data_IF_553273701841
#
_entry.id   IF_553273701841
#
_cell.length_a   1.000
_cell.length_b   1.000
_cell.length_c   1.000
_cell.angle_alpha   90.00
_cell.angle_beta   90.00
_cell.angle_gamma   90.00
#
_symmetry.space_group_name_H-M   'P 1'
#
loop_
_entity.id
_entity.type
_entity.pdbx_description
1 polymer ?
#
# COMPACT_ATOMS: atom_id res chain seq x y z
N UNK A 1 58.53 4.18 -38.81
CA UNK A 1 57.14 4.15 -37.64
C UNK A 1 57.41 4.42 -36.45
N UNK A 2 57.07 5.99 -35.70
CA UNK A 2 57.70 6.20 -34.65
C UNK A 2 56.11 6.49 -33.97
N UNK A 3 57.40 5.68 -32.47
CA UNK A 3 56.11 5.71 -31.34
C UNK A 3 56.37 6.93 -30.29
N UNK A 4 54.73 7.31 -30.18
CA UNK A 4 55.09 8.12 -29.20
C UNK A 4 55.01 8.31 -28.33
N UNK A 5 55.50 8.51 -26.99
CA UNK A 5 55.48 8.38 -25.55
C UNK A 5 54.39 8.87 -25.08
N UNK A 6 54.09 8.25 -23.97
CA UNK A 6 54.21 8.86 -22.74
C UNK A 6 53.63 8.20 -21.22
N UNK A 7 54.19 8.11 -20.24
CA UNK A 7 54.27 7.37 -18.85
C UNK A 7 53.51 8.39 -18.21
N UNK A 8 52.24 8.24 -17.26
CA UNK A 8 52.72 8.19 -16.25
C UNK A 8 51.52 7.93 -14.96
N UNK A 9 51.55 7.58 -13.55
CA UNK A 9 51.20 6.28 -12.43
C UNK A 9 50.36 7.35 -11.80
N UNK A 10 49.49 6.35 -11.24
CA UNK A 10 48.75 5.84 -9.62
C UNK A 10 47.69 7.70 -9.40
N UNK A 11 46.66 7.30 -9.44
CA UNK A 11 45.77 7.52 -7.46
C UNK A 11 44.71 6.99 -7.44
N UNK A 12 44.58 6.50 -6.55
CA UNK A 12 43.32 5.72 -5.88
C UNK A 12 42.22 6.62 -6.30
N UNK A 13 41.26 6.23 -6.40
CA UNK A 13 39.81 6.55 -6.33
C UNK A 13 39.01 5.99 -6.37
N UNK A 14 38.33 5.22 -4.77
CA UNK A 14 36.91 5.17 -3.96
C UNK A 14 36.68 4.84 -5.01
N UNK A 15 36.71 2.77 -4.16
CA UNK A 15 35.17 2.04 -4.40
C UNK A 15 34.60 2.81 -3.60
N UNK A 16 33.46 3.45 -4.74
CA UNK A 16 32.24 3.75 -4.03
C UNK A 16 31.44 2.31 -3.78
N UNK A 17 30.96 1.79 -2.72
CA UNK A 17 30.31 1.33 -2.37
C UNK A 17 28.97 1.99 -2.49
N UNK A 18 28.37 1.49 -3.72
CA UNK A 18 27.27 1.48 -3.90
C UNK A 18 25.98 0.79 -3.15
N UNK A 19 26.16 1.32 -2.14
CA UNK A 19 24.99 1.15 -1.38
C UNK A 19 23.95 1.36 -1.81
N UNK A 20 23.45 0.39 -3.22
CA UNK A 20 22.03 0.32 -3.81
C UNK A 20 20.99 -0.09 -3.02
N UNK A 21 20.80 0.82 -2.10
CA UNK A 21 18.76 0.62 -2.35
C UNK A 21 18.54 0.92 -3.11
N UNK A 22 18.28 -0.71 -2.81
CA UNK A 22 16.98 -0.58 -3.94
C UNK A 22 16.11 0.01 -3.21
N UNK A 23 15.46 1.29 -4.62
CA UNK A 23 14.58 2.07 -4.56
C UNK A 23 13.29 0.87 -5.25
N UNK A 24 12.43 0.21 -4.05
CA UNK A 24 11.67 -0.53 -4.33
C UNK A 24 10.64 0.22 -5.09
N UNK A 25 10.31 0.01 -6.62
CA UNK A 25 9.56 0.38 -7.96
C UNK A 25 8.08 0.19 -7.25
N UNK A 26 7.10 1.18 -7.22
CA UNK A 26 6.03 1.21 -6.50
C UNK A 26 5.09 0.65 -7.97
N UNK A 27 4.77 -0.69 -7.50
CA UNK A 27 3.62 -1.06 -8.86
C UNK A 27 2.46 -1.04 -8.89
N UNK A 28 1.43 -0.75 -9.40
CA UNK A 28 -0.19 -1.28 -9.34
C UNK A 28 -0.46 -2.83 -9.63
N UNK A 29 -1.31 -3.24 -8.69
CA UNK A 29 -1.07 -4.48 -8.60
C UNK A 29 -2.71 -4.73 -8.55
N UNK A 30 -3.76 -4.30 -8.12
CA UNK A 30 -5.29 -4.23 -8.12
C UNK A 30 -5.86 -3.24 -8.26
N UNK A 31 -6.90 -2.90 -8.96
CA UNK A 31 -7.87 -1.99 -8.89
C UNK A 31 -9.33 -2.67 -9.30
N UNK A 32 -10.57 -1.92 -8.24
CA UNK A 32 -11.86 -2.57 -8.79
C UNK A 32 -12.52 -1.40 -8.68
N UNK A 33 -13.61 -1.77 -8.23
CA UNK A 33 -14.76 -0.48 -8.73
C UNK A 33 -16.16 -1.57 -8.30
N UNK A 34 -17.01 -1.18 -7.09
CA UNK A 34 -18.00 -1.81 -6.44
C UNK A 34 -19.06 -0.97 -6.04
N UNK A 35 -20.55 -1.51 -6.07
CA UNK A 35 -21.94 -0.16 -5.74
C UNK A 35 -22.56 -0.87 -4.62
N UNK A 36 -22.60 -0.03 -4.05
CA UNK A 36 -23.91 -0.71 -3.09
C UNK A 36 -24.75 0.54 -1.79
N UNK A 37 -24.94 -0.19 -1.11
CA UNK A 37 -25.83 1.18 -0.62
C UNK A 37 -25.30 1.36 1.20
N UNK A 38 -25.18 1.90 2.10
CA UNK A 38 -24.68 2.34 3.49
C UNK A 38 -25.40 3.16 3.98
N UNK A 39 -25.89 1.58 4.81
CA UNK A 39 -27.08 2.12 5.57
C UNK A 39 -27.04 2.95 6.98
N UNK A 40 -25.49 2.91 7.25
CA UNK A 40 -24.65 3.19 8.71
C UNK A 40 -24.18 4.58 8.92
N UNK A 41 -23.62 4.93 7.13
CA UNK A 41 -23.33 6.41 8.06
C UNK A 41 -24.14 7.63 7.22
N UNK A 42 -24.47 7.03 5.91
CA UNK A 42 -25.20 7.99 5.29
C UNK A 42 -26.13 7.61 4.58
N UNK A 43 -27.11 6.48 4.99
CA UNK A 43 -27.97 6.19 4.18
C UNK A 43 -28.50 6.37 2.78
N UNK A 44 -27.35 5.83 1.89
CA UNK A 44 -26.97 6.52 0.51
C UNK A 44 -26.67 5.62 -0.51
N UNK A 45 -27.09 4.76 -1.80
CA UNK A 45 -26.44 4.52 -3.03
C UNK A 45 -25.07 5.00 -2.50
N UNK A 46 -23.95 3.87 -3.18
CA UNK A 46 -22.67 4.41 -2.96
C UNK A 46 -22.10 3.89 -4.29
N UNK A 47 -21.03 4.25 -4.97
CA UNK A 47 -19.94 3.92 -5.57
C UNK A 47 -18.33 4.00 -5.64
N UNK A 48 -17.91 3.03 -4.97
CA UNK A 48 -16.73 2.60 -4.46
C UNK A 48 -15.38 2.31 -5.81
N UNK A 49 -14.64 2.91 -6.00
CA UNK A 49 -13.69 2.46 -7.09
C UNK A 49 -11.85 2.80 -5.98
N UNK A 50 -11.11 1.66 -6.55
CA UNK A 50 -9.74 1.82 -5.63
C UNK A 50 -8.64 1.66 -6.73
N UNK A 51 -7.56 1.68 -6.14
CA UNK A 51 -5.87 1.15 -6.83
C UNK A 51 -5.52 1.05 -5.73
N UNK A 52 -4.38 0.11 -5.97
CA UNK A 52 -3.41 -0.91 -4.91
C UNK A 52 -2.20 -0.84 -5.28
N UNK A 53 -1.48 -0.18 -4.95
CA UNK A 53 0.12 -0.63 -5.28
C UNK A 53 0.65 -1.00 -3.86
N UNK A 54 1.74 -1.81 -4.53
CA UNK A 54 2.61 -2.53 -3.72
C UNK A 54 4.35 -1.77 -3.94
N UNK A 55 5.04 -1.88 -2.74
CA UNK A 55 6.04 -0.53 -3.28
C UNK A 55 6.80 -2.07 -1.87
N UNK A 56 7.78 -2.99 -2.83
CA UNK A 56 8.57 -4.38 -2.79
C UNK A 56 7.24 -4.92 -2.48
N UNK A 57 7.81 -6.07 -1.39
CA UNK A 57 7.04 -7.41 -0.45
C UNK A 57 6.53 -6.68 0.90
N UNK A 58 7.07 -5.84 1.04
CA UNK A 58 6.90 -4.75 2.92
C UNK A 58 5.76 -3.72 2.85
N UNK A 59 5.42 -3.20 1.47
CA UNK A 59 3.87 -2.30 1.59
C UNK A 59 3.22 -2.09 0.55
N UNK A 60 1.53 -2.07 0.64
CA UNK A 60 1.06 -1.92 -0.11
C UNK A 60 -0.04 -0.67 0.56
N UNK A 61 -0.17 0.33 -0.27
CA UNK A 61 -0.99 1.70 -0.92
C UNK A 61 -2.17 1.52 -0.90
N UNK A 62 -3.46 1.67 -0.59
CA UNK A 62 -4.63 1.29 -1.70
C UNK A 62 -5.49 2.80 -1.40
N UNK A 63 -5.55 3.35 -2.39
CA UNK A 63 -6.23 4.80 -2.69
C UNK A 63 -8.19 4.79 -2.91
N UNK A 64 -8.76 4.95 -2.33
CA UNK A 64 -10.30 4.11 -2.28
C UNK A 64 -10.73 5.43 -2.56
N UNK A 65 -11.28 5.86 -3.89
CA UNK A 65 -12.67 6.46 -3.84
C UNK A 65 -13.98 6.45 -3.80
N UNK A 66 -14.84 6.98 -2.75
CA UNK A 66 -15.97 7.37 -2.57
C UNK A 66 -17.07 7.89 -3.05
N UNK A 67 -18.41 7.71 -3.66
CA UNK A 67 -19.10 8.53 -4.22
C UNK A 67 -20.59 8.09 -3.69
N UNK A 68 -21.14 8.78 -2.58
CA UNK A 68 -22.33 8.35 -1.79
C UNK A 68 -24.04 9.43 -2.90
N UNK A 69 -24.61 9.01 -3.30
CA UNK A 69 -25.12 9.51 -4.45
C UNK A 69 -26.23 10.51 -3.79
N UNK A 70 -26.88 9.59 -2.76
CA UNK A 70 -28.52 10.28 -2.05
C UNK A 70 -27.55 11.34 -0.82
N UNK A 71 -26.57 11.39 -0.29
CA UNK A 71 -26.20 12.19 0.41
C UNK A 71 -25.18 13.07 0.18
N UNK A 72 -25.10 13.43 -1.23
CA UNK A 72 -24.16 14.06 -2.05
C UNK A 72 -22.96 14.53 -1.89
N UNK A 73 -22.39 13.48 -1.17
CA UNK A 73 -21.00 13.47 -0.39
C UNK A 73 -19.25 12.53 -1.03
N UNK A 74 -18.61 12.69 -1.30
CA UNK A 74 -17.65 12.27 -2.05
C UNK A 74 -16.35 12.60 -1.24
N UNK A 75 -15.84 11.80 -1.01
CA UNK A 75 -13.91 11.48 -0.23
C UNK A 75 -13.15 10.18 -1.13
N UNK A 76 -11.88 11.00 -1.02
CA UNK A 76 -11.16 9.24 -1.07
C UNK A 76 -10.22 9.18 0.54
N UNK A 77 -10.41 7.82 0.46
CA UNK A 77 -9.41 7.35 1.83
C UNK A 77 -8.63 6.15 0.99
N UNK A 78 -7.43 6.76 1.99
CA UNK A 78 -5.95 5.98 1.62
C UNK A 78 -5.62 5.38 2.78
N UNK A 79 -5.75 3.56 2.48
CA UNK A 79 -5.07 2.80 3.65
C UNK A 79 -4.17 2.55 2.96
N UNK A 80 -2.94 1.83 4.23
CA UNK A 80 -1.52 1.34 4.19
C UNK A 80 -1.13 0.25 5.15
N UNK A 81 -0.68 -0.51 4.36
CA UNK A 81 -0.56 -1.45 5.07
C UNK A 81 0.80 -1.84 4.81
N UNK A 82 1.73 -2.01 6.11
CA UNK A 82 3.16 -1.79 5.85
C UNK A 82 3.34 -2.76 7.44
N UNK A 83 4.73 -3.33 6.96
CA UNK A 83 5.36 -4.26 7.67
C UNK A 83 6.19 -3.42 8.98
N UNK A 84 6.18 -3.83 9.80
CA UNK A 84 7.04 -2.73 11.28
C UNK A 84 8.05 -3.54 11.85
N UNK A 85 7.49 -5.07 12.11
CA UNK A 85 8.48 -5.98 12.84
C UNK A 85 8.91 -7.09 11.61
N UNK A 86 9.98 -7.57 12.16
CA UNK A 86 10.71 -8.53 11.67
C UNK A 86 10.23 -10.57 12.04
N UNK A 87 10.53 -10.26 13.78
CA UNK A 87 9.81 -11.20 14.46
C UNK A 87 9.30 -11.59 15.83
N UNK A 88 7.70 -11.44 16.10
CA UNK A 88 7.47 -12.10 14.76
C UNK A 88 7.23 -11.07 13.44
N UNK A 89 6.70 -11.37 11.91
CA UNK A 89 6.36 -10.05 11.08
C UNK A 89 5.00 -9.63 11.46
N UNK A 90 5.04 -8.35 11.60
CA UNK A 90 3.76 -7.47 12.35
C UNK A 90 3.36 -6.42 11.27
N UNK A 91 2.07 -5.99 10.83
CA UNK A 91 1.92 -5.18 9.79
C UNK A 91 1.21 -4.45 10.69
N UNK A 92 1.30 -3.06 10.18
CA UNK A 92 0.75 -2.10 10.55
C UNK A 92 -0.57 -1.52 9.99
N UNK A 93 -1.82 -1.22 10.13
CA UNK A 93 -2.62 -1.15 8.63
C UNK A 93 -3.32 0.28 9.42
N UNK A 94 -2.99 1.37 8.47
CA UNK A 94 -3.82 2.45 8.77
C UNK A 94 -4.59 3.07 7.32
N UNK A 95 -6.21 3.58 7.98
CA UNK A 95 -6.84 4.09 7.40
C UNK A 95 -7.11 5.61 7.61
N UNK A 96 -7.00 6.37 6.39
CA UNK A 96 -7.47 7.89 6.87
C UNK A 96 -7.91 8.27 5.41
N UNK A 97 -9.35 9.46 5.58
CA UNK A 97 -10.05 9.10 6.80
C UNK A 97 -10.88 7.67 7.08
N UNK A 98 -11.72 7.37 7.77
CA UNK A 98 -12.50 6.22 7.50
C UNK A 98 -13.40 6.36 6.65
N UNK A 99 -14.64 5.54 6.46
CA UNK A 99 -15.82 5.56 5.98
C UNK A 99 -16.71 7.14 6.10
N UNK A 100 -16.40 6.53 7.51
CA UNK A 100 -16.92 8.38 8.31
C UNK A 100 -17.09 9.45 7.96
N UNK A 101 -16.20 9.41 7.49
CA UNK A 101 -15.32 10.71 6.92
C UNK A 101 -14.89 11.53 8.33
N UNK A 102 -14.78 11.23 9.36
CA UNK A 102 -14.58 12.31 10.38
C UNK A 102 -13.33 11.54 11.44
N UNK A 103 -12.34 10.39 11.21
CA UNK A 103 -11.33 10.15 12.23
C UNK A 103 -10.56 9.10 11.34
N UNK A 104 -9.12 8.78 11.35
CA UNK A 104 -8.43 8.16 11.19
C UNK A 104 -8.66 6.71 12.01
N UNK A 105 -8.21 5.65 11.15
CA UNK A 105 -7.90 4.17 12.52
C UNK A 105 -6.83 3.90 11.96
N UNK A 106 -6.05 3.36 12.98
CA UNK A 106 -5.04 2.66 12.43
C UNK A 106 -5.40 1.17 14.00
N UNK A 107 -4.59 0.20 13.25
CA UNK A 107 -4.73 -1.00 13.50
C UNK A 107 -3.20 -1.95 13.25
N UNK A 108 -3.06 -2.81 14.00
CA UNK A 108 -1.52 -3.45 14.39
C UNK A 108 -2.21 -4.78 14.16
N UNK A 109 -1.60 -5.39 13.34
CA UNK A 109 -1.75 -7.08 13.03
C UNK A 109 -0.81 -7.84 13.11
N UNK A 110 -0.63 -9.27 13.70
CA UNK A 110 0.65 -9.86 13.29
C UNK A 110 0.41 -10.38 12.20
N UNK A 111 0.77 -10.42 10.87
CA UNK A 111 0.85 -10.87 9.56
C UNK A 111 1.74 -12.67 9.98
N UNK A 112 2.28 -12.93 10.71
CA UNK A 112 2.60 -14.62 11.39
C UNK A 112 1.23 -14.90 12.23
N UNK A 113 0.51 -14.67 12.47
CA UNK A 113 -0.36 -15.28 13.45
C UNK A 113 -1.19 -16.35 12.59
N UNK A 114 -1.36 -15.55 10.95
CA UNK A 114 -1.95 -16.10 10.06
C UNK A 114 -1.02 -17.02 8.99
N UNK A 115 0.39 -16.65 9.02
CA UNK A 115 1.03 -17.83 8.40
C UNK A 115 1.53 -17.22 7.02
N UNK A 116 1.25 -15.66 7.15
CA UNK A 116 1.86 -15.11 5.58
C UNK A 116 3.04 -14.72 5.11
N UNK A 117 3.90 -14.47 4.16
CA UNK A 117 5.13 -14.75 4.44
C UNK A 117 5.69 -13.33 4.05
N UNK A 118 4.78 -12.46 3.75
CA UNK A 118 4.88 -10.71 3.34
C UNK A 118 3.72 -9.79 3.37
N UNK A 119 3.87 -8.55 3.57
CA UNK A 119 2.70 -7.65 3.67
C UNK A 119 1.78 -7.96 1.64
N UNK A 120 2.67 -8.48 0.88
CA UNK A 120 1.49 -8.38 -0.20
C UNK A 120 1.03 -9.82 -0.23
N UNK A 121 1.46 -11.12 0.77
CA UNK A 121 0.64 -12.26 0.30
C UNK A 121 -0.48 -12.13 1.34
N UNK A 122 -0.25 -11.41 2.66
CA UNK A 122 -1.11 -10.50 3.09
C UNK A 122 -2.40 -9.67 2.71
N UNK A 123 -1.75 -9.24 2.04
CA UNK A 123 -3.08 -8.35 1.13
C UNK A 123 -4.12 -8.93 0.37
N UNK A 124 -3.06 -10.36 -0.74
CA UNK A 124 -4.32 -10.73 -1.31
C UNK A 124 -5.22 -12.00 -0.69
N UNK A 125 -4.38 -12.48 0.64
CA UNK A 125 -4.86 -13.87 0.88
C UNK A 125 -6.41 -13.26 2.11
N UNK A 126 -6.20 -11.95 2.48
CA UNK A 126 -6.68 -11.55 3.51
C UNK A 126 -6.82 -10.17 3.32
N UNK A 127 -6.72 -8.93 3.06
CA UNK A 127 -7.07 -8.04 2.61
C UNK A 127 -8.06 -7.38 1.33
N UNK A 128 -7.68 -8.40 0.13
CA UNK A 128 -8.37 -7.68 -0.43
C UNK A 128 -9.75 -8.10 -0.73
N UNK A 129 -10.09 -9.24 0.04
CA UNK A 129 -12.05 -9.79 0.09
C UNK A 129 -12.33 -8.07 0.63
N UNK A 130 -11.86 -7.70 2.09
CA UNK A 130 -12.38 -6.53 2.47
C UNK A 130 -12.71 -5.64 1.29
N UNK A 131 -11.76 -4.99 0.13
CA UNK A 131 -12.30 -4.42 -0.35
C UNK A 131 -13.33 -4.83 -1.44
N UNK A 132 -13.69 -5.67 -1.84
CA UNK A 132 -14.59 -6.40 -2.60
C UNK A 132 -16.39 -6.58 -1.30
N UNK A 133 -15.70 -6.45 -0.32
CA UNK A 133 -17.17 -6.38 0.48
C UNK A 133 -17.58 -5.47 0.58
N UNK A 134 -18.90 -5.23 0.31
CA UNK A 134 -19.97 -4.03 1.27
C UNK A 134 -19.18 -3.65 2.67
N UNK A 135 -19.26 -2.29 2.21
CA UNK A 135 -18.94 -1.60 3.70
C UNK A 135 -19.78 -1.71 5.08
N UNK A 136 -20.90 -1.90 4.34
CA UNK A 136 -22.22 -1.84 5.63
C UNK A 136 -22.18 -3.18 6.30
N UNK A 137 -21.09 -4.36 6.10
CA UNK A 137 -21.08 -5.43 6.20
C UNK A 137 -19.39 -5.34 7.46
N UNK A 138 -18.86 -4.43 7.42
CA UNK A 138 -17.18 -4.53 7.94
C UNK A 138 -17.96 -4.20 9.55
N UNK A 139 -17.81 -4.91 10.27
CA UNK A 139 -18.04 -4.91 12.00
C UNK A 139 -16.76 -4.91 12.67
#
# INVERSE_FOLDING_TARGET
>A
MVNNTTHNNVSNENKTIDNNSEKSETKLIDSGKITGFDDVYYNSSYVSSWKTYATGTDMVNINVKWNFKDANKSFTQKITIEKIGNTPPEVRISIVPKVSGHSSYETYTSATANGYKNVLDYYWNSFSEVLYEDPANRH
#
